data_IF_660946314926
#
_entry.id   IF_660946314926
#
_cell.length_a   1.000
_cell.length_b   1.000
_cell.length_c   1.000
_cell.angle_alpha   90.00
_cell.angle_beta   90.00
_cell.angle_gamma   90.00
#
_symmetry.space_group_name_H-M   'P 1'
#
loop_
_entity.id
_entity.type
_entity.pdbx_description
1 polymer ?
#
# COMPACT_ATOMS: atom_id res chain seq x y z
N UNK A 1 0.10 10.13 15.33
CA UNK A 1 1.27 9.97 14.93
C UNK A 1 2.06 8.89 15.43
N UNK A 2 1.72 7.32 14.58
CA UNK A 2 2.81 6.43 15.36
C UNK A 2 4.18 6.06 15.00
N UNK A 3 4.80 6.01 16.20
CA UNK A 3 6.38 5.78 16.31
C UNK A 3 6.92 4.40 16.94
N UNK A 4 8.03 3.85 16.30
CA UNK A 4 8.56 3.01 16.98
C UNK A 4 10.36 3.04 16.94
N UNK A 5 10.75 1.98 17.50
CA UNK A 5 12.14 1.68 18.13
C UNK A 5 12.65 2.34 19.07
N UNK A 6 13.98 2.50 19.21
CA UNK A 6 14.93 2.80 20.32
C UNK A 6 14.42 4.11 21.11
N UNK A 7 14.11 4.93 19.80
CA UNK A 7 13.98 6.26 20.21
C UNK A 7 12.37 7.13 20.15
N UNK A 8 11.70 5.85 19.71
CA UNK A 8 10.10 6.00 20.00
C UNK A 8 9.36 6.69 20.64
N UNK A 9 9.64 6.03 21.66
CA UNK A 9 8.95 6.41 22.82
C UNK A 9 9.13 7.96 23.32
N UNK A 10 10.48 8.32 23.83
CA UNK A 10 10.53 9.81 24.15
C UNK A 10 10.38 10.91 23.12
N UNK A 11 10.35 10.69 21.59
CA UNK A 11 9.54 11.45 20.65
C UNK A 11 7.80 11.40 20.88
N UNK A 12 7.46 10.29 20.89
CA UNK A 12 6.19 10.08 21.49
C UNK A 12 5.47 11.07 22.36
N UNK A 13 6.82 11.20 23.52
CA UNK A 13 6.08 12.17 24.99
C UNK A 13 5.80 13.55 24.10
N UNK A 14 6.73 13.95 23.39
CA UNK A 14 7.37 15.10 23.00
C UNK A 14 6.19 15.35 22.01
N UNK A 15 5.24 14.71 21.23
CA UNK A 15 4.51 15.03 20.57
C UNK A 15 2.76 14.32 21.09
N UNK A 16 2.58 14.72 22.29
CA UNK A 16 1.64 13.64 23.13
C UNK A 16 0.14 15.03 22.63
N UNK A 17 0.48 16.11 22.15
CA UNK A 17 -0.70 17.37 22.11
C UNK A 17 -0.79 16.77 20.12
N UNK A 18 -0.15 15.78 19.69
CA UNK A 18 -0.71 15.55 18.48
C UNK A 18 -1.35 14.33 18.51
N UNK A 19 -1.41 13.80 19.66
CA UNK A 19 -2.26 12.12 19.85
C UNK A 19 -1.07 11.21 19.02
N UNK A 20 -0.27 11.42 19.50
CA UNK A 20 1.46 10.78 19.58
C UNK A 20 1.33 9.19 20.40
N UNK A 21 1.26 8.20 19.48
CA UNK A 21 1.46 6.67 20.36
C UNK A 21 2.72 5.96 20.47
N UNK A 22 3.03 5.67 20.97
CA UNK A 22 4.30 4.45 20.69
C UNK A 22 3.65 3.32 20.39
N UNK A 23 4.02 2.52 19.19
CA UNK A 23 4.15 1.40 19.19
C UNK A 23 5.19 -0.11 18.89
N UNK A 24 5.15 -0.74 19.53
CA UNK A 24 6.39 -1.95 19.61
C UNK A 24 6.56 -2.57 18.03
N UNK A 25 5.34 -2.80 17.28
CA UNK A 25 5.29 -3.43 16.17
C UNK A 25 4.55 -2.19 14.84
N UNK A 26 5.60 -1.10 14.54
CA UNK A 26 5.38 -0.21 13.60
C UNK A 26 5.59 -0.88 12.24
N UNK A 27 6.31 -1.98 12.06
CA UNK A 27 6.38 -2.77 10.55
C UNK A 27 4.49 -3.34 10.72
N UNK A 28 4.18 -3.71 11.09
CA UNK A 28 2.78 -4.34 11.06
C UNK A 28 1.75 -2.94 10.39
N UNK A 29 2.07 -1.95 10.93
CA UNK A 29 0.93 -0.66 10.39
C UNK A 29 1.73 -0.28 9.41
N UNK A 30 2.78 0.13 9.49
CA UNK A 30 3.30 0.15 7.66
C UNK A 30 3.10 -0.44 6.62
N UNK A 31 3.16 -1.85 7.00
CA UNK A 31 2.77 -3.07 5.88
C UNK A 31 1.55 -2.60 5.49
N UNK A 32 0.49 -2.53 6.40
CA UNK A 32 -0.97 -2.60 6.27
C UNK A 32 -1.21 -1.19 5.59
N UNK A 33 -0.68 -0.15 5.81
CA UNK A 33 -0.93 1.16 4.87
C UNK A 33 -0.64 0.93 3.25
N UNK A 34 1.05 0.06 3.39
CA UNK A 34 1.53 -0.23 2.01
C UNK A 34 0.60 -1.08 1.25
N UNK A 35 0.11 -2.10 1.98
CA UNK A 35 -0.93 -2.96 1.26
C UNK A 35 -2.21 -2.15 0.52
N UNK A 36 -2.67 -1.48 1.15
CA UNK A 36 -4.09 -0.83 0.38
C UNK A 36 -3.97 0.20 -0.23
N UNK A 37 -2.78 0.85 -0.51
CA UNK A 37 -1.67 2.11 -1.42
C UNK A 37 -1.27 0.69 -2.60
N UNK A 38 -0.63 -0.51 -2.56
CA UNK A 38 -0.63 -0.66 -3.62
C UNK A 38 -1.87 -1.51 -4.31
N UNK A 39 -2.64 -1.66 -3.83
CA UNK A 39 -4.20 -2.51 -3.87
C UNK A 39 -4.17 -1.88 -4.85
N UNK A 40 -4.68 -0.20 -4.27
CA UNK A 40 -5.53 0.84 -5.27
C UNK A 40 -4.51 2.15 -6.32
N UNK A 41 -4.08 2.41 -5.42
CA UNK A 41 -3.21 3.19 -6.28
C UNK A 41 -2.41 3.27 -7.58
N UNK A 42 -1.57 2.35 -7.79
CA UNK A 42 -1.03 2.15 -9.16
C UNK A 42 -2.40 1.70 -10.32
N UNK A 43 -3.37 0.81 -9.76
CA UNK A 43 -4.41 0.33 -10.77
C UNK A 43 -5.35 1.42 -11.07
N UNK A 44 -6.36 2.21 -9.96
CA UNK A 44 -6.39 3.49 -10.44
C UNK A 44 -5.95 4.67 -11.08
N UNK A 45 -4.53 4.46 -11.20
CA UNK A 45 -3.84 5.30 -11.94
C UNK A 45 -3.49 5.01 -13.04
N UNK A 46 -3.38 3.51 -13.49
CA UNK A 46 -3.14 3.21 -14.98
C UNK A 46 -4.97 3.10 -15.87
N UNK A 47 -5.97 3.15 -14.53
CA UNK A 47 -7.17 3.17 -15.43
C UNK A 47 -7.74 4.47 -15.85
N UNK A 48 -6.90 5.26 -14.64
CA UNK A 48 -7.77 6.42 -14.76
C UNK A 48 -9.12 6.90 -14.11
N UNK A 49 -9.39 5.98 -12.98
CA UNK A 49 -10.27 5.47 -12.06
C UNK A 49 -10.25 6.24 -10.56
N UNK A 50 -11.66 6.59 -10.22
CA UNK A 50 -11.90 6.99 -8.55
C UNK A 50 -11.74 5.43 -8.14
N UNK A 51 -11.56 5.63 -6.42
CA UNK A 51 -11.17 4.22 -5.70
C UNK A 51 -12.63 3.29 -5.71
N UNK A 52 -13.82 3.80 -5.77
CA UNK A 52 -15.03 3.21 -6.00
C UNK A 52 -15.08 2.52 -7.01
N UNK A 53 -14.87 2.93 -8.14
CA UNK A 53 -14.16 2.17 -9.38
C UNK A 53 -13.79 0.78 -9.28
N UNK A 54 -12.63 0.67 -8.22
CA UNK A 54 -12.11 -0.53 -8.19
C UNK A 54 -13.03 -1.74 -7.59
N UNK A 55 -14.53 -1.04 -7.20
CA UNK A 55 -15.14 -2.08 -6.15
C UNK A 55 -16.08 -3.17 -7.83
N UNK A 56 -15.21 -3.27 -8.78
CA UNK A 56 -16.10 -3.97 -9.25
C UNK A 56 -14.80 -4.79 -10.19
N UNK A 57 -15.19 -6.15 -10.78
CA UNK A 57 -14.68 -6.67 -11.84
C UNK A 57 -14.19 -5.71 -13.42
N UNK A 58 -13.04 -6.35 -13.56
CA UNK A 58 -12.32 -6.96 -13.62
C UNK A 58 -11.19 -6.75 -12.85
N UNK A 59 -11.34 -5.13 -11.94
CA UNK A 59 -10.29 -4.40 -11.21
C UNK A 59 -10.40 -4.56 -9.71
N UNK A 60 -11.52 -5.05 -9.01
CA UNK A 60 -11.14 -5.56 -7.85
C UNK A 60 -10.35 -7.21 -7.84
N UNK A 61 -10.35 -7.81 -8.48
CA UNK A 61 -9.79 -9.27 -8.23
C UNK A 61 -8.49 -8.76 -8.47
N UNK A 62 -7.91 -7.78 -9.30
CA UNK A 62 -6.49 -7.15 -9.72
C UNK A 62 -6.40 -6.73 -8.36
N UNK A 63 -6.88 -5.67 -8.08
CA UNK A 63 -6.72 -5.11 -6.60
C UNK A 63 -6.34 -6.09 -5.55
N UNK A 64 -6.91 -6.42 -5.36
CA UNK A 64 -7.26 -8.33 -4.41
C UNK A 64 -5.71 -8.64 -4.66
N UNK A 65 -5.42 -9.05 -5.90
CA UNK A 65 -4.46 -10.36 -5.89
C UNK A 65 -3.47 -9.48 -5.86
N UNK A 66 -2.96 -8.28 -6.14
CA UNK A 66 -1.62 -7.52 -6.27
C UNK A 66 -1.04 -7.04 -4.30
N UNK A 67 -2.54 -7.04 -3.68
CA UNK A 67 -2.13 -6.73 -2.38
C UNK A 67 -2.01 -8.15 -1.33
N UNK A 68 -2.49 -9.10 -1.94
CA UNK A 68 -2.12 -10.53 -1.48
C UNK A 68 -0.60 -10.88 -1.63
N UNK A 69 -0.33 -10.54 -2.75
CA UNK A 69 1.55 -10.96 -3.55
C UNK A 69 2.28 -9.90 -2.65
N UNK A 70 1.87 -8.64 -2.09
CA UNK A 70 2.82 -7.81 -1.51
C UNK A 70 2.66 -8.27 0.17
N UNK A 71 1.27 -8.72 0.58
CA UNK A 71 1.55 -9.50 1.82
C UNK A 71 2.35 -10.73 2.11
N UNK A 72 2.36 -11.84 1.14
CA UNK A 72 3.36 -12.62 0.78
C UNK A 72 4.84 -12.35 1.50
N UNK A 73 4.89 -11.21 0.76
CA UNK A 73 6.44 -10.92 0.75
C UNK A 73 6.59 -10.36 2.05
N UNK A 74 5.78 -9.25 2.35
CA UNK A 74 5.62 -9.05 4.34
C UNK A 74 5.65 -10.18 5.26
N UNK A 75 5.05 -11.43 5.20
CA UNK A 75 4.93 -12.71 5.88
C UNK A 75 6.42 -13.13 5.77
N UNK A 76 6.91 -13.16 4.51
CA UNK A 76 8.10 -14.01 4.36
C UNK A 76 9.48 -12.79 5.00
N UNK A 77 9.24 -11.74 5.54
CA UNK A 77 9.71 -10.75 6.40
C UNK A 77 9.94 -11.02 7.78
N UNK A 78 8.89 -11.75 8.10
CA UNK A 78 7.91 -12.03 9.55
C UNK A 78 7.75 -11.21 10.15
N UNK A 79 7.11 -10.27 9.26
CA UNK A 79 5.67 -9.15 9.83
C UNK A 79 4.20 -9.89 10.13
N UNK A 80 4.09 -9.47 11.40
CA UNK A 80 2.71 -10.33 11.97
C UNK A 80 1.42 -9.25 11.13
N UNK A 81 1.09 -10.02 10.33
CA UNK A 81 -0.06 -9.57 9.39
C UNK A 81 -1.69 -10.52 9.82
N UNK A 82 -2.64 -9.89 9.79
CA UNK A 82 -3.89 -10.60 9.83
C UNK A 82 -3.79 -11.51 8.00
N UNK A 83 -5.19 -12.44 8.70
CA UNK A 83 -5.06 -13.56 7.35
C UNK A 83 -5.62 -12.26 6.55
N UNK A 84 -5.66 -13.60 5.00
CA UNK A 84 -5.55 -12.81 3.51
C UNK A 84 -7.62 -12.44 3.94
N UNK A 85 -8.61 -12.93 4.72
CA UNK A 85 -10.17 -12.36 4.38
C UNK A 85 -10.34 -10.84 5.28
N UNK A 86 -9.42 -10.71 6.23
CA UNK A 86 -9.04 -9.76 6.79
C UNK A 86 -9.05 -8.25 6.07
N UNK A 87 -7.96 -8.72 5.21
CA UNK A 87 -7.21 -7.80 4.57
C UNK A 87 -7.62 -7.54 3.05
N UNK A 88 -8.47 -8.25 2.56
CA UNK A 88 -9.71 -8.23 1.86
C UNK A 88 -10.88 -7.07 2.38
N UNK A 89 -11.38 -7.61 3.24
CA UNK A 89 -12.58 -6.69 3.81
C UNK A 89 -11.80 -4.98 4.60
N UNK A 90 -10.79 -5.05 5.15
CA UNK A 90 -10.39 -4.00 5.44
C UNK A 90 -10.12 -3.24 3.83
N UNK A 91 -9.37 -3.89 3.08
CA UNK A 91 -9.63 -3.18 1.48
C UNK A 91 -11.14 -2.47 0.99
N UNK A 92 -11.78 -3.67 1.08
CA UNK A 92 -13.25 -3.31 0.64
C UNK A 92 -14.15 -2.08 1.19
N UNK A 93 -13.64 -2.27 2.55
CA UNK A 93 -14.07 -0.84 3.60
C UNK A 93 -13.59 0.31 2.86
N UNK A 94 -12.14 0.40 2.70
CA UNK A 94 -11.35 1.91 1.90
C UNK A 94 -11.88 1.61 1.37
N UNK A 95 -12.18 1.24 -0.50
CA UNK A 95 -12.63 1.42 -1.53
C UNK A 95 -13.92 2.24 -1.26
N UNK A 96 -14.55 1.58 -0.32
CA UNK A 96 -16.31 2.22 -0.22
C UNK A 96 -16.26 3.30 0.31
N UNK A 97 -15.45 3.43 1.67
CA UNK A 97 -14.99 4.58 2.34
C UNK A 97 -14.74 6.06 1.70
N UNK A 98 -13.96 5.66 0.44
CA UNK A 98 -12.99 6.86 0.12
C UNK A 98 -13.89 6.54 -1.92
N UNK A 99 -14.69 6.09 -1.98
CA UNK A 99 -15.30 5.41 -3.19
C UNK A 99 -15.43 7.07 -4.32
N UNK A 100 -15.49 8.02 -3.90
CA UNK A 100 -15.74 9.63 -4.67
C UNK A 100 -14.64 10.02 -4.53
N UNK A 101 -13.19 9.05 -3.98
CA UNK A 101 -12.13 10.14 -3.78
C UNK A 101 -10.88 9.40 -5.05
N UNK A 102 -10.21 10.30 -5.73
CA UNK A 102 -8.80 10.35 -6.54
C UNK A 102 -7.73 10.23 -5.74
N UNK A 103 -7.18 8.83 -5.78
CA UNK A 103 -6.05 8.79 -5.12
C UNK A 103 -4.72 9.63 -5.58
N UNK A 104 -3.65 9.86 -4.94
CA UNK A 104 -2.24 10.50 -4.73
C UNK A 104 -1.74 10.26 -6.41
N UNK A 105 -1.80 9.00 -6.19
CA UNK A 105 -1.07 8.92 -8.02
C UNK A 105 -1.81 8.81 -9.11
N UNK A 106 -2.71 8.60 -9.10
CA UNK A 106 -3.84 9.48 -10.08
C UNK A 106 -3.65 10.74 -10.11
N UNK A 107 -3.72 11.39 -9.12
CA UNK A 107 -3.75 12.75 -9.48
C UNK A 107 -2.63 13.39 -9.65
N UNK A 108 -0.95 12.68 -9.17
CA UNK A 108 0.33 12.98 -10.01
C UNK A 108 0.48 12.83 -11.69
N UNK A 109 0.20 11.48 -12.01
CA UNK A 109 0.00 11.26 -13.17
C UNK A 109 -0.98 12.08 -14.20
N UNK A 110 -2.18 12.77 -13.66
CA UNK A 110 -2.90 13.71 -14.44
C UNK A 110 -1.68 15.08 -14.39
N UNK A 111 -1.45 15.13 -13.55
CA UNK A 111 -0.58 16.31 -13.56
C UNK A 111 0.55 16.13 -14.00
N UNK A 112 1.29 15.48 -14.80
CA UNK A 112 2.60 15.01 -14.90
C UNK A 112 3.58 15.20 -13.55
N UNK A 113 3.23 14.77 -12.72
CA UNK A 113 4.61 14.65 -11.46
C UNK A 113 5.22 13.15 -11.41
N UNK A 114 6.07 13.55 -10.90
CA UNK A 114 6.77 12.20 -9.96
C UNK A 114 5.83 11.67 -8.96
N UNK A 115 5.26 9.91 -9.63
CA UNK A 115 4.79 9.91 -8.61
C UNK A 115 5.78 9.03 -7.42
N UNK A 116 4.86 8.45 -6.39
CA UNK A 116 5.21 7.21 -4.78
C UNK A 116 5.62 5.77 -5.51
N UNK A 117 5.61 5.28 -6.79
CA UNK A 117 5.43 4.23 -7.38
C UNK A 117 6.83 3.51 -6.98
N UNK A 118 7.73 3.96 -6.43
CA UNK A 118 9.39 3.29 -5.98
C UNK A 118 9.08 2.79 -4.96
N UNK A 119 8.40 3.28 -3.76
CA UNK A 119 8.64 3.74 -2.56
C UNK A 119 7.35 2.22 -2.14
N UNK A 120 6.18 2.71 -3.15
CA UNK A 120 5.46 1.39 -2.74
C UNK A 120 5.50 0.08 -3.90
N UNK A 121 5.42 -0.01 -4.81
CA UNK A 121 5.51 -1.37 -5.48
C UNK A 121 6.93 -1.33 -5.56
N UNK A 122 7.87 -0.58 -5.72
CA UNK A 122 9.36 -0.86 -5.91
C UNK A 122 9.61 -1.38 -4.72
N UNK A 123 9.58 -0.80 -3.29
CA UNK A 123 9.63 -1.42 -2.28
C UNK A 123 9.32 -3.27 -1.90
N UNK A 124 8.15 -3.81 -2.29
CA UNK A 124 7.49 -4.95 -2.59
C UNK A 124 8.30 -6.18 -3.48
N UNK A 125 8.62 -5.32 -4.85
CA UNK A 125 9.62 -5.72 -5.58
C UNK A 125 11.12 -6.22 -5.36
N UNK A 126 11.53 -5.44 -4.63
CA UNK A 126 13.27 -5.27 -4.31
C UNK A 126 12.96 -6.14 -3.12
N UNK A 127 12.22 -6.62 -1.94
CA UNK A 127 11.85 -7.64 -1.13
C UNK A 127 11.83 -8.66 -1.30
N UNK A 128 10.55 -8.70 -2.12
CA UNK A 128 10.67 -10.13 -3.00
C UNK A 128 11.67 -10.32 -3.49
N UNK A 129 12.75 -10.01 -4.26
CA UNK A 129 14.33 -10.35 -4.67
C UNK A 129 14.98 -10.70 -3.93
N UNK A 130 14.74 -9.90 -2.82
CA UNK A 130 15.86 -10.44 -1.70
C UNK A 130 15.65 -11.75 -0.73
N UNK A 131 14.50 -11.78 -1.06
CA UNK A 131 14.03 -13.08 -0.50
C UNK A 131 13.49 -14.52 -1.06
N UNK A 132 14.03 -14.30 -2.76
CA UNK A 132 13.84 -15.36 -3.74
C UNK A 132 12.08 -15.42 -4.16
N UNK A 133 11.11 -14.55 -3.66
CA UNK A 133 9.76 -14.57 -3.60
C UNK A 133 9.24 -13.49 -5.24
N UNK A 134 9.11 -14.12 -6.12
CA UNK A 134 8.19 -13.52 -7.03
C UNK A 134 7.60 -12.46 -7.12
N UNK A 135 6.67 -11.69 -7.31
CA UNK A 135 5.84 -10.40 -7.43
C UNK A 135 5.72 -9.84 -8.59
N UNK A 136 5.04 -10.58 -9.32
CA UNK A 136 5.06 -10.36 -10.69
C UNK A 136 3.91 -9.46 -10.90
N UNK A 137 2.99 -9.28 -10.28
CA UNK A 137 1.97 -8.44 -10.41
C UNK A 137 2.23 -6.93 -9.70
N UNK A 138 2.93 -6.65 -8.74
CA UNK A 138 3.64 -5.63 -8.19
C UNK A 138 4.49 -5.22 -9.37
N UNK A 139 5.60 -5.85 -9.87
CA UNK A 139 6.33 -5.70 -10.66
C UNK A 139 6.24 -5.10 -12.65
N UNK A 140 5.04 -5.80 -12.63
CA UNK A 140 4.66 -4.97 -13.98
C UNK A 140 3.39 -3.46 -13.76
N UNK A 141 2.91 -3.62 -12.53
CA UNK A 141 2.51 -2.27 -11.91
C UNK A 141 3.47 -1.07 -11.85
N UNK A 142 4.55 -1.47 -11.46
CA UNK A 142 6.01 -0.67 -11.40
C UNK A 142 5.84 -0.30 -12.22
N UNK A 143 6.28 -1.27 -13.56
CA UNK A 143 6.47 -0.91 -14.69
C UNK A 143 5.98 0.44 -15.82
N UNK A 144 4.78 0.16 -15.60
CA UNK A 144 3.62 0.61 -16.42
C UNK A 144 3.70 2.38 -15.75
N UNK A 145 3.29 2.67 -14.23
CA UNK A 145 3.64 3.61 -14.15
C UNK A 145 4.50 4.60 -14.22
N UNK A 146 5.51 3.80 -14.43
CA UNK A 146 6.76 4.61 -14.82
C UNK A 146 6.71 4.80 -15.76
N UNK A 147 6.50 4.22 -17.09
CA UNK A 147 6.16 4.25 -18.77
C UNK A 147 5.26 5.44 -19.17
N UNK A 148 3.90 5.82 -17.71
CA UNK A 148 2.87 6.77 -18.34
C UNK A 148 4.06 8.10 -17.96
N UNK A 149 5.48 8.23 -17.90
CA UNK A 149 6.17 9.46 -17.86
C UNK A 149 6.59 9.66 -19.50
#
# INVERSE_FOLDING_TARGET
MRLGGPKGEHFAQSLQSLNAEYNEDVSSIIWRKLLINVAINPIAAICGVKNGELSSEPLLSQSESTMLEAAGVARNLGINLPEDQELIQDLHSVLHSTAENECSMLADVKAGRETEIDALCGQVVSRGESLGVPTPLNSMLLSQIKALR
#
